data_IF_555996873911
#
_entry.id   IF_555996873911
#
_cell.length_a   1.000
_cell.length_b   1.000
_cell.length_c   1.000
_cell.angle_alpha   90.00
_cell.angle_beta   90.00
_cell.angle_gamma   90.00
#
_symmetry.space_group_name_H-M   'P 1'
#
loop_
_entity.id
_entity.type
_entity.pdbx_description
1 polymer ?
#
# COMPACT_ATOMS: atom_id res chain seq x y z
N UNK A 1 -1.00 4.03 9.25
CA UNK A 1 -0.05 4.59 9.36
C UNK A 1 -0.45 4.71 11.20
N UNK A 2 0.51 4.89 11.43
CA UNK A 2 0.77 4.86 13.13
C UNK A 2 0.64 6.67 13.11
N UNK A 3 -0.15 6.94 13.82
CA UNK A 3 -0.59 8.41 14.10
C UNK A 3 0.02 7.95 15.67
N UNK A 4 0.00 7.23 16.53
CA UNK A 4 -0.43 6.42 17.88
C UNK A 4 -1.93 6.93 17.82
N UNK A 5 -2.80 7.12 16.93
CA UNK A 5 -4.21 7.15 17.77
C UNK A 5 -5.09 5.76 17.27
N UNK A 6 -5.80 5.45 17.95
CA UNK A 6 -6.78 4.46 18.01
C UNK A 6 -7.94 4.41 17.52
N UNK A 7 -8.00 3.83 16.42
CA UNK A 7 -9.40 4.13 15.55
C UNK A 7 -9.64 3.15 14.85
N UNK A 8 -11.10 3.12 14.82
CA UNK A 8 -12.03 2.09 14.14
C UNK A 8 -12.13 2.19 12.54
N UNK A 9 -11.20 1.31 12.20
CA UNK A 9 -10.90 0.95 10.47
C UNK A 9 -12.06 0.55 9.81
N UNK A 10 -13.45 0.67 9.76
CA UNK A 10 -14.79 0.10 9.48
C UNK A 10 -14.78 -0.27 7.80
N UNK A 11 -13.72 -0.80 7.40
CA UNK A 11 -12.85 -0.50 5.59
C UNK A 11 -13.04 -2.90 5.51
N UNK A 12 -13.15 -3.18 5.18
CA UNK A 12 -13.74 -4.43 4.82
C UNK A 12 -11.89 -5.71 4.46
N UNK A 13 -10.75 -4.69 3.82
CA UNK A 13 -9.65 -5.34 4.01
C UNK A 13 -8.84 -5.09 5.46
N UNK A 14 -9.26 -4.40 6.63
CA UNK A 14 -8.66 -4.12 7.79
C UNK A 14 -9.18 -4.97 8.07
N UNK A 15 -10.58 -5.02 8.72
CA UNK A 15 -11.35 -6.38 8.95
C UNK A 15 -11.15 -7.55 9.09
N UNK A 16 -10.49 -8.28 7.47
CA UNK A 16 -10.05 -9.39 7.26
C UNK A 16 -8.45 -9.48 8.47
N UNK A 17 -7.97 -8.81 8.35
CA UNK A 17 -6.65 -8.70 9.08
C UNK A 17 -6.42 -8.34 10.77
N UNK A 18 -7.41 -7.41 11.09
CA UNK A 18 -7.90 -8.13 12.35
C UNK A 18 -8.14 -9.12 12.68
N UNK A 19 -9.43 -9.87 11.85
CA UNK A 19 -9.94 -11.43 11.99
C UNK A 19 -8.63 -12.30 12.28
N UNK A 20 -7.65 -12.15 11.02
CA UNK A 20 -6.41 -13.19 11.05
C UNK A 20 -5.91 -12.67 12.84
N UNK A 21 -5.60 -11.53 12.98
CA UNK A 21 -4.78 -11.20 13.81
C UNK A 21 -5.05 -11.73 15.34
N UNK A 22 -6.63 -11.28 15.71
CA UNK A 22 -7.42 -12.17 16.62
C UNK A 22 -7.68 -13.70 16.92
N UNK A 23 -7.47 -14.48 15.78
CA UNK A 23 -7.67 -15.37 15.19
C UNK A 23 -6.24 -16.08 15.98
N UNK A 24 -5.28 -16.04 15.27
CA UNK A 24 -3.59 -16.30 16.06
C UNK A 24 -3.35 -16.11 17.63
N UNK A 25 -3.72 -14.95 18.09
CA UNK A 25 -4.27 -14.30 19.35
C UNK A 25 -5.20 -15.51 19.95
N UNK A 26 -5.66 -15.52 19.83
CA UNK A 26 -7.21 -17.11 19.94
C UNK A 26 -6.06 -18.43 20.29
N UNK A 27 -5.17 -18.71 19.26
CA UNK A 27 -4.65 -19.59 19.27
C UNK A 27 -3.26 -19.89 20.18
N UNK A 28 -3.17 -18.67 20.93
CA UNK A 28 -2.01 -18.78 22.07
C UNK A 28 -0.86 -17.89 21.47
N UNK A 29 -1.17 -17.26 19.78
CA UNK A 29 0.07 -16.75 19.49
C UNK A 29 -0.01 -15.03 20.28
N UNK A 30 1.01 -14.27 20.39
CA UNK A 30 1.42 -12.76 20.30
C UNK A 30 1.36 -11.79 19.37
N UNK A 31 -0.06 -11.43 18.21
CA UNK A 31 0.81 -10.65 17.35
C UNK A 31 0.05 -9.22 17.52
N UNK A 32 0.39 -7.97 17.11
CA UNK A 32 0.00 -6.69 17.42
C UNK A 32 -0.64 -6.50 15.92
N UNK A 33 -1.39 -5.61 15.73
CA UNK A 33 -2.48 -4.87 14.60
C UNK A 33 -2.41 -3.27 14.19
N UNK A 34 -0.90 -2.91 14.49
CA UNK A 34 0.04 -1.86 14.38
C UNK A 34 -0.26 -1.55 12.97
N UNK A 35 0.11 -2.29 11.68
CA UNK A 35 -0.12 -1.70 10.28
C UNK A 35 -1.74 -1.37 9.60
N UNK A 36 -2.25 -0.73 10.33
CA UNK A 36 -3.55 -0.57 9.79
C UNK A 36 -3.13 0.68 8.97
N UNK A 37 -4.08 0.87 7.24
CA UNK A 37 -3.94 1.95 6.76
C UNK A 37 -5.45 1.62 6.17
N UNK A 38 -6.09 3.10 5.90
CA UNK A 38 -7.18 3.16 5.36
C UNK A 38 -6.83 2.61 3.86
N UNK A 39 -7.74 1.94 3.80
CA UNK A 39 -7.99 1.78 2.13
C UNK A 39 -9.06 1.26 1.47
N UNK A 40 -9.65 1.53 0.76
CA UNK A 40 -10.56 1.46 -0.26
C UNK A 40 -10.62 0.89 -1.96
N UNK A 41 -11.45 0.02 -2.48
CA UNK A 41 -12.16 -0.16 -4.00
C UNK A 41 -12.93 -0.29 -4.39
N UNK A 42 -13.41 -0.09 -5.38
CA UNK A 42 -14.69 0.51 -5.66
C UNK A 42 -14.16 0.18 -7.40
N UNK A 43 -15.23 -0.73 -7.67
CA UNK A 43 -15.35 -1.26 -9.52
C UNK A 43 -17.11 -0.80 -9.57
N UNK A 44 -16.89 0.49 -10.80
CA UNK A 44 -18.45 1.12 -11.25
C UNK A 44 -18.46 0.74 -12.42
N UNK A 45 -19.50 0.20 -13.34
CA UNK A 45 -19.06 0.42 -15.02
C UNK A 45 -17.90 0.14 -15.62
N UNK A 46 -17.36 -1.17 -14.88
CA UNK A 46 -15.95 -1.27 -15.75
C UNK A 46 -14.65 -0.46 -15.34
N UNK A 47 -14.92 1.12 -14.85
CA UNK A 47 -14.01 1.91 -14.34
C UNK A 47 -13.82 1.13 -12.75
N UNK A 48 -12.32 1.02 -12.38
CA UNK A 48 -11.96 0.66 -10.80
C UNK A 48 -11.30 1.91 -10.71
N UNK A 49 -11.58 2.11 -9.38
CA UNK A 49 -11.11 3.26 -8.33
C UNK A 49 -10.48 2.46 -6.81
N UNK A 50 -8.96 2.82 -6.79
CA UNK A 50 -8.54 2.20 -5.78
C UNK A 50 -7.63 3.48 -4.77
N UNK A 51 -8.07 3.19 -3.31
CA UNK A 51 -7.18 4.36 -2.72
C UNK A 51 -6.37 3.55 -1.63
N UNK A 52 -5.72 4.07 -0.98
CA UNK A 52 -4.90 3.39 0.36
C UNK A 52 -3.78 4.78 0.78
N UNK A 53 -3.89 4.70 2.58
CA UNK A 53 -2.64 5.76 2.95
C UNK A 53 -3.86 7.15 3.35
N UNK A 54 -3.11 8.00 3.85
CA UNK A 54 -3.39 9.78 3.90
C UNK A 54 -2.83 10.55 2.61
N UNK A 55 -3.98 11.53 2.16
CA UNK A 55 -3.81 12.42 1.05
C UNK A 55 -2.89 13.29 1.42
N UNK A 56 -1.88 13.23 2.04
CA UNK A 56 -0.98 14.53 2.90
C UNK A 56 0.43 14.53 2.47
N UNK A 57 1.23 15.59 2.25
CA UNK A 57 2.63 15.76 1.48
C UNK A 57 2.33 16.42 0.08
N UNK A 58 3.59 16.35 -0.50
CA UNK A 58 3.65 16.22 -2.02
C UNK A 58 3.40 15.47 -2.45
N UNK A 59 2.14 15.94 -3.80
CA UNK A 59 1.61 15.18 -4.69
C UNK A 59 2.03 15.01 -5.93
N UNK A 60 2.40 13.97 -6.64
CA UNK A 60 2.70 13.57 -7.76
C UNK A 60 1.34 12.69 -8.32
N UNK A 61 1.24 13.59 -9.89
CA UNK A 61 0.18 13.76 -10.47
C UNK A 61 0.25 13.02 -12.23
N UNK A 62 -0.66 11.99 -12.59
CA UNK A 62 -0.45 11.61 -13.86
C UNK A 62 -1.98 11.42 -14.26
N UNK A 63 -2.20 11.67 -15.19
CA UNK A 63 -3.34 11.88 -16.18
C UNK A 63 -2.86 11.26 -17.74
N UNK A 64 -3.61 9.58 -18.06
CA UNK A 64 -3.41 9.53 -19.42
C UNK A 64 -4.50 8.47 -19.72
N UNK A 65 -5.16 8.88 -20.81
CA UNK A 65 -6.17 8.50 -21.48
C UNK A 65 -7.07 7.68 -20.85
N UNK A 66 -7.82 8.44 -19.68
CA UNK A 66 -8.99 8.47 -19.01
C UNK A 66 -8.31 7.41 -17.19
N UNK A 67 -6.81 7.66 -17.51
CA UNK A 67 -6.98 7.00 -16.43
C UNK A 67 -6.07 8.34 -15.12
N UNK A 68 -6.47 8.22 -14.41
CA UNK A 68 -5.87 9.27 -12.94
C UNK A 68 -5.60 8.26 -11.88
N UNK A 69 -4.12 9.00 -11.77
CA UNK A 69 -2.85 8.24 -10.63
C UNK A 69 -2.24 9.52 -10.12
N UNK A 70 -2.63 9.57 -8.49
CA UNK A 70 -2.04 9.92 -7.64
C UNK A 70 -1.54 9.94 -6.81
N UNK A 71 -0.10 9.85 -6.51
CA UNK A 71 0.60 9.77 -5.25
C UNK A 71 1.12 10.55 -3.62
N UNK A 72 1.12 9.88 -3.20
CA UNK A 72 1.44 11.09 -2.22
C UNK A 72 2.51 11.25 -1.50
N UNK A 73 3.43 11.66 -0.65
CA UNK A 73 4.91 11.58 -0.80
C UNK A 73 5.65 12.59 0.41
N UNK A 74 5.54 12.12 1.59
CA UNK A 74 6.47 13.01 2.80
C UNK A 74 7.42 12.35 3.83
N UNK A 75 8.50 12.88 3.95
CA UNK A 75 9.53 12.30 4.18
C UNK A 75 9.98 11.33 3.81
N UNK A 76 10.44 11.23 2.22
CA UNK A 76 11.03 10.24 1.30
C UNK A 76 10.29 8.77 1.62
N UNK A 77 8.78 8.96 1.59
CA UNK A 77 8.02 8.08 1.90
C UNK A 77 6.74 8.01 1.37
N UNK A 78 6.20 7.59 0.55
CA UNK A 78 4.85 7.33 0.26
C UNK A 78 3.64 7.23 1.10
N UNK A 79 2.70 8.32 1.11
CA UNK A 79 1.74 8.28 2.39
C UNK A 79 0.23 7.50 1.90
N UNK A 80 0.26 8.00 0.52
CA UNK A 80 -1.33 7.21 0.03
C UNK A 80 -1.11 7.96 -1.50
N UNK A 81 -2.36 7.21 -1.72
CA UNK A 81 -2.49 7.12 -3.66
C UNK A 81 -3.98 7.47 -3.73
N UNK A 82 -4.21 7.43 -4.88
CA UNK A 82 -5.44 7.49 -5.72
C UNK A 82 -5.03 6.82 -6.93
N UNK A 83 -5.99 5.96 -7.45
CA UNK A 83 -6.10 5.29 -8.39
C UNK A 83 -7.47 5.51 -9.19
N UNK A 84 -7.20 5.84 -10.21
CA UNK A 84 -8.55 5.36 -11.57
C UNK A 84 -8.49 4.97 -12.48
N UNK A 85 -8.82 3.93 -12.72
CA UNK A 85 -9.00 3.45 -14.54
C UNK A 85 -8.24 2.29 -14.23
N UNK A 86 -6.38 2.31 -14.72
CA UNK A 86 -5.34 1.57 -14.18
C UNK A 86 -5.21 1.56 -12.86
N UNK A 87 -6.01 0.08 -12.24
CA UNK A 87 -5.03 -0.55 -11.00
C UNK A 87 -4.49 -1.29 -10.65
N UNK A 88 -4.02 -1.36 -12.12
CA UNK A 88 -2.78 -2.65 -11.63
C UNK A 88 -1.79 -2.73 -10.64
N UNK A 89 -1.43 -3.68 -10.06
CA UNK A 89 -0.51 -3.43 -9.26
C UNK A 89 -0.30 -2.36 -7.86
N UNK A 90 -1.58 -1.92 -7.53
CA UNK A 90 -1.53 -1.13 -6.90
C UNK A 90 -1.50 -1.61 -5.42
N UNK A 91 -1.06 -3.17 -5.06
CA UNK A 91 -0.47 -3.36 -4.05
C UNK A 91 0.91 -3.39 -3.90
N UNK A 92 1.66 -2.88 -5.24
CA UNK A 92 3.07 -2.46 -4.73
C UNK A 92 2.87 -1.15 -3.47
N UNK A 93 1.94 -0.36 -4.11
CA UNK A 93 1.80 1.21 -3.65
C UNK A 93 1.80 0.85 -2.13
N UNK A 94 0.30 -0.15 -1.30
CA UNK A 94 -0.07 -0.19 -0.55
C UNK A 94 1.10 -1.13 0.08
N UNK A 95 1.73 -1.83 -0.62
CA UNK A 95 3.08 -2.39 0.63
C UNK A 95 3.73 -1.29 0.75
N UNK A 96 4.78 -0.37 -0.07
CA UNK A 96 5.04 0.55 0.33
C UNK A 96 4.98 1.28 1.84
N UNK A 97 3.96 1.59 1.37
CA UNK A 97 2.88 2.33 2.45
C UNK A 97 3.19 1.72 4.01
N UNK A 98 2.78 0.07 3.43
CA UNK A 98 2.20 -0.90 5.06
C UNK A 98 3.47 -0.85 5.53
N UNK A 99 4.60 -0.91 4.70
CA UNK A 99 5.94 -1.15 5.36
C UNK A 99 7.06 -0.03 5.58
N UNK A 100 6.34 1.05 5.41
CA UNK A 100 6.90 2.21 5.42
C UNK A 100 8.39 2.63 4.43
N UNK A 101 8.76 1.47 3.58
CA UNK A 101 10.08 1.96 2.91
C UNK A 101 10.15 2.96 2.16
N UNK A 102 11.43 3.63 2.54
CA UNK A 102 12.44 4.84 2.07
C UNK A 102 12.39 4.95 0.52
N UNK A 103 11.71 5.51 0.23
CA UNK A 103 11.74 6.06 -1.50
C UNK A 103 13.07 6.21 -2.26
N UNK A 104 14.09 6.63 -1.77
CA UNK A 104 15.61 6.39 -2.05
C UNK A 104 16.51 4.86 -1.84
N UNK A 105 15.18 4.18 -1.55
CA UNK A 105 15.99 2.43 -1.04
C UNK A 105 15.29 2.16 -2.34
N UNK A 106 14.87 2.57 -3.84
CA UNK A 106 14.21 2.26 -4.85
C UNK A 106 14.02 2.97 -6.02
N UNK A 107 13.89 2.81 -6.85
CA UNK A 107 13.80 3.36 -8.46
C UNK A 107 12.30 3.67 -8.23
N UNK A 108 12.35 4.98 -7.29
CA UNK A 108 11.10 5.61 -7.94
C UNK A 108 10.20 6.34 -9.06
N UNK A 109 11.29 6.49 -9.53
CA UNK A 109 10.79 6.77 -10.55
C UNK A 109 10.51 6.06 -11.67
N UNK A 110 10.66 5.13 -11.81
CA UNK A 110 10.14 3.54 -12.36
C UNK A 110 8.97 2.97 -11.70
N UNK A 111 8.83 3.01 -10.20
CA UNK A 111 7.56 2.98 -9.63
C UNK A 111 6.54 3.66 -9.81
N UNK A 112 6.95 4.93 -9.92
CA UNK A 112 5.87 6.31 -10.28
C UNK A 112 5.36 6.01 -11.62
N UNK A 113 6.60 5.77 -12.64
CA UNK A 113 5.96 5.62 -14.03
C UNK A 113 4.57 3.92 -14.07
N UNK A 114 5.60 3.23 -13.57
CA UNK A 114 4.61 2.24 -13.45
C UNK A 114 5.18 1.10 -12.08
N UNK A 115 4.08 1.20 -11.57
CA UNK A 115 5.05 -0.44 -10.18
C UNK A 115 5.48 -1.76 -10.80
N UNK A 116 6.35 -1.65 -10.43
CA UNK A 116 7.12 -2.90 -10.61
C UNK A 116 8.24 -3.53 -10.10
N UNK A 117 8.13 -4.85 -9.37
CA UNK A 117 8.88 -5.66 -8.78
C UNK A 117 10.45 -5.54 -9.07
N UNK A 118 11.18 -4.95 -9.97
CA UNK A 118 11.73 -4.87 -10.70
C UNK A 118 12.71 -3.13 -9.85
N UNK A 119 11.82 -2.47 -9.49
CA UNK A 119 12.41 -1.48 -8.98
C UNK A 119 12.71 -1.46 -7.66
N UNK A 120 12.50 -2.74 -7.18
CA UNK A 120 12.97 -3.42 -5.66
C UNK A 120 14.43 -3.94 -5.57
N UNK A 121 15.33 -4.06 -5.02
CA UNK A 121 16.68 -5.26 -4.88
C UNK A 121 16.46 -6.59 -4.97
N UNK A 122 17.21 -7.08 -5.31
CA UNK A 122 16.95 -8.28 -5.35
C UNK A 122 16.35 -9.29 -4.23
N UNK A 123 17.08 -9.08 -3.10
CA UNK A 123 17.05 -9.58 -1.71
C UNK A 123 15.28 -9.63 -1.22
N UNK A 124 14.80 -7.90 -1.33
CA UNK A 124 13.57 -7.54 -1.44
C UNK A 124 12.14 -8.13 -2.29
N UNK A 125 12.90 -8.27 -3.37
CA UNK A 125 12.11 -8.95 -4.44
C UNK A 125 11.50 -10.32 -4.02
N UNK A 126 12.91 -11.21 -3.59
CA UNK A 126 12.87 -12.77 -2.94
C UNK A 126 12.01 -12.65 -1.95
N UNK A 127 12.18 -11.93 -1.17
CA UNK A 127 11.03 -11.73 0.28
C UNK A 127 9.76 -11.58 0.05
N UNK A 128 9.64 -10.59 -0.88
CA UNK A 128 8.06 -10.17 -1.24
C UNK A 128 6.96 -11.81 -2.31
N UNK A 129 8.14 -12.23 -3.12
CA UNK A 129 7.55 -13.73 -3.70
C UNK A 129 7.77 -15.11 -3.10
N UNK A 130 8.16 -14.42 -1.74
CA UNK A 130 7.85 -15.57 -0.67
C UNK A 130 9.02 -17.33 -0.55
N UNK A 131 10.19 -16.51 -1.38
CA UNK A 131 11.83 -17.02 -1.45
C UNK A 131 12.25 -17.10 -0.31
N UNK A 132 12.22 -18.34 0.76
CA UNK A 132 13.32 -18.23 1.55
C UNK A 132 14.70 -17.87 0.79
N UNK A 133 14.94 -17.14 1.89
CA UNK A 133 16.78 -16.78 1.54
C UNK A 133 17.52 -17.80 2.29
N UNK A 134 17.78 -18.75 1.70
CA UNK A 134 18.46 -19.98 2.71
C UNK A 134 19.99 -19.48 2.76
#
# INVERSE_FOLDING_TARGET
ITTGEEKVLALLPNAYLQGECAGINMAGGNQSYDKAIPMNSIGFFGLHLMTAGSCGGEAYLEKNGGNYKKLFVRENRLTGYILIGDVARAGIYTSLIREQTPLSALDFELIRQKPQLMAFSRTKRNEMLGGNVG
#
